data_IF_853943831851
#
_entry.id   IF_853943831851
#
_cell.length_a   1.000
_cell.length_b   1.000
_cell.length_c   1.000
_cell.angle_alpha   90.00
_cell.angle_beta   90.00
_cell.angle_gamma   90.00
#
_symmetry.space_group_name_H-M   'P 1'
#
loop_
_entity.id
_entity.type
_entity.pdbx_description
1 polymer ?
#
# COMPACT_ATOMS: atom_id res chain seq x y z
N UNK A 1 -16.09 40.58 -9.24
CA UNK A 1 -17.46 39.73 -9.61
C UNK A 1 -17.57 39.08 -10.32
N UNK A 2 -17.30 38.26 -11.18
CA UNK A 2 -17.17 37.79 -12.78
C UNK A 2 -18.65 37.04 -12.57
N UNK A 3 -19.10 37.42 -13.93
CA UNK A 3 -20.16 37.10 -15.03
C UNK A 3 -19.72 35.24 -15.57
N UNK A 4 -20.63 33.97 -15.40
CA UNK A 4 -19.87 33.30 -16.11
C UNK A 4 -20.97 32.62 -17.04
N UNK A 5 -20.65 31.92 -17.76
CA UNK A 5 -22.45 31.43 -18.89
C UNK A 5 -22.86 30.34 -17.77
N UNK A 6 -24.53 30.11 -17.31
CA UNK A 6 -24.85 28.89 -17.22
C UNK A 6 -24.71 27.82 -18.35
N UNK A 7 -24.52 26.30 -17.44
CA UNK A 7 -24.03 25.51 -18.44
C UNK A 7 -25.24 24.95 -19.46
N UNK A 8 -26.60 25.22 -18.74
CA UNK A 8 -27.55 24.80 -19.13
C UNK A 8 -28.46 25.61 -20.29
N UNK A 9 -28.29 27.22 -19.37
CA UNK A 9 -29.62 27.98 -20.53
C UNK A 9 -28.61 29.14 -21.45
N UNK A 10 -27.40 28.88 -20.77
CA UNK A 10 -26.71 30.10 -21.24
C UNK A 10 -26.25 31.77 -20.81
N UNK A 11 -27.17 31.36 -20.22
CA UNK A 11 -27.50 33.55 -19.47
C UNK A 11 -26.40 33.53 -18.62
N UNK A 12 -25.86 35.13 -17.96
CA UNK A 12 -25.04 35.10 -17.51
C UNK A 12 -25.39 35.06 -16.01
N UNK A 13 -24.45 34.37 -15.06
CA UNK A 13 -25.16 34.22 -13.50
C UNK A 13 -23.64 34.45 -13.39
N UNK A 14 -23.78 34.74 -11.56
CA UNK A 14 -22.63 34.89 -10.84
C UNK A 14 -21.49 34.02 -10.49
N UNK A 15 -20.66 33.81 -10.63
CA UNK A 15 -19.76 33.46 -9.78
C UNK A 15 -19.87 32.58 -8.54
N UNK A 16 -20.64 33.11 -7.84
CA UNK A 16 -20.96 33.31 -6.27
C UNK A 16 -22.31 32.47 -6.27
N UNK A 17 -23.16 32.46 -7.53
CA UNK A 17 -24.64 32.13 -7.17
C UNK A 17 -24.66 30.84 -6.71
N UNK A 18 -25.32 30.19 -6.34
CA UNK A 18 -25.81 28.86 -5.66
C UNK A 18 -26.53 28.10 -6.78
N UNK A 19 -27.95 28.52 -7.28
CA UNK A 19 -28.10 28.67 -8.55
C UNK A 19 -28.16 29.31 -9.67
N UNK A 20 -28.41 29.06 -10.87
CA UNK A 20 -28.62 30.16 -12.32
C UNK A 20 -30.41 30.75 -11.55
N UNK A 21 -30.42 31.80 -11.21
CA UNK A 21 -31.90 32.69 -10.85
C UNK A 21 -32.51 32.11 -12.35
N UNK A 22 -32.28 32.13 -13.32
CA UNK A 22 -33.38 31.59 -15.05
C UNK A 22 -33.62 30.80 -14.61
N UNK A 23 -33.06 29.68 -14.42
CA UNK A 23 -33.44 28.00 -14.67
C UNK A 23 -33.17 27.18 -13.85
N UNK A 24 -32.92 28.04 -12.29
CA UNK A 24 -32.81 26.93 -11.60
C UNK A 24 -31.18 26.06 -11.47
N UNK A 25 -31.07 25.99 -13.00
CA UNK A 25 -29.27 24.94 -12.57
C UNK A 25 -28.39 25.36 -11.45
N UNK A 26 -28.23 24.24 -11.02
CA UNK A 26 -26.50 24.78 -10.08
C UNK A 26 -25.58 24.95 -10.56
N UNK A 27 -24.95 26.35 -10.19
CA UNK A 27 -24.05 26.84 -10.77
C UNK A 27 -23.14 26.31 -10.35
N UNK A 28 -22.05 25.41 -10.99
CA UNK A 28 -21.11 24.60 -11.02
C UNK A 28 -20.17 25.12 -9.69
N UNK A 29 -20.46 25.30 -8.55
CA UNK A 29 -19.23 25.53 -7.23
C UNK A 29 -19.04 24.35 -7.66
N UNK A 30 -17.64 24.17 -8.38
CA UNK A 30 -16.78 22.93 -8.72
C UNK A 30 -16.77 22.29 -6.59
N UNK A 31 -17.38 21.74 -6.54
CA UNK A 31 -17.10 20.85 -5.54
C UNK A 31 -15.76 20.31 -5.27
N UNK A 32 -14.66 21.12 -5.46
CA UNK A 32 -13.10 20.16 -5.44
C UNK A 32 -13.24 19.42 -4.35
N UNK A 33 -13.70 18.48 -4.41
CA UNK A 33 -13.68 16.89 -3.20
C UNK A 33 -11.95 17.07 -3.60
N UNK A 34 -11.35 17.75 -3.08
CA UNK A 34 -9.69 17.19 -3.02
C UNK A 34 -9.66 15.97 -2.40
N UNK A 35 -10.24 15.03 -3.39
CA UNK A 35 -9.35 13.43 -2.87
C UNK A 35 -8.13 13.11 -3.26
N UNK A 36 -7.20 14.17 -2.79
CA UNK A 36 -5.82 14.14 -2.72
C UNK A 36 -5.44 12.53 -2.04
N UNK A 37 -6.17 12.21 -1.04
CA UNK A 37 -6.12 10.69 -0.82
C UNK A 37 -6.37 9.80 -2.03
N UNK A 38 -5.10 9.34 -2.02
CA UNK A 38 -4.91 8.53 -3.08
C UNK A 38 -5.33 6.79 -2.88
N UNK A 39 -6.80 5.74 -3.95
CA UNK A 39 -7.50 5.23 -3.62
C UNK A 39 -6.71 3.71 -4.13
N UNK A 40 -5.92 4.21 -4.87
CA UNK A 40 -4.81 2.65 -5.32
C UNK A 40 -3.42 3.29 -4.57
N UNK A 41 -2.73 1.52 -4.38
CA UNK A 41 -1.50 1.76 -4.14
C UNK A 41 -0.70 1.43 -5.71
N UNK A 42 0.51 2.40 -6.42
CA UNK A 42 0.90 1.99 -6.92
C UNK A 42 2.73 1.97 -6.56
N UNK A 43 3.59 1.75 -7.63
CA UNK A 43 5.23 1.31 -6.85
C UNK A 43 5.94 2.17 -7.86
N UNK A 44 6.83 3.08 -7.37
CA UNK A 44 7.88 3.99 -8.49
C UNK A 44 9.41 2.70 -8.20
N UNK A 45 9.52 2.02 -9.42
CA UNK A 45 10.77 1.77 -9.71
C UNK A 45 11.88 2.47 -9.95
N UNK A 46 12.01 3.73 -9.71
CA UNK A 46 13.11 4.81 -9.95
C UNK A 46 13.53 4.48 -8.59
N UNK A 47 12.62 5.06 -7.68
CA UNK A 47 12.77 5.67 -6.30
C UNK A 47 12.79 4.16 -5.52
N UNK A 48 12.15 3.22 -5.84
CA UNK A 48 11.97 2.13 -5.00
C UNK A 48 10.86 2.23 -3.61
N UNK A 49 9.91 3.04 -3.80
CA UNK A 49 8.89 3.20 -3.36
C UNK A 49 7.77 3.05 -3.68
N UNK A 50 6.46 3.09 -2.50
CA UNK A 50 5.04 2.98 -2.86
C UNK A 50 4.29 4.34 -2.36
N UNK A 51 3.36 4.38 -3.76
CA UNK A 51 2.32 5.27 -3.10
C UNK A 51 1.03 5.14 -2.75
N UNK A 52 0.23 5.38 -1.61
CA UNK A 52 -1.02 5.14 -0.88
C UNK A 52 -1.32 5.23 0.21
N UNK A 53 -2.41 4.57 0.56
CA UNK A 53 -2.26 4.91 2.11
C UNK A 53 -2.03 3.72 3.21
N UNK A 54 -1.86 4.28 4.57
CA UNK A 54 -1.14 2.85 5.07
C UNK A 54 -2.12 1.85 5.18
N UNK A 55 -3.64 2.52 5.10
CA UNK A 55 -4.34 0.35 5.35
C UNK A 55 -4.28 0.12 3.68
N UNK A 56 -4.35 0.75 2.68
CA UNK A 56 -4.00 0.23 0.70
C UNK A 56 -2.90 -0.59 1.34
N UNK A 57 -1.50 -0.21 1.95
CA UNK A 57 -0.15 -1.08 1.62
C UNK A 57 -0.02 -2.10 2.37
N UNK A 58 -1.19 -1.74 3.63
CA UNK A 58 -1.09 -3.40 4.49
C UNK A 58 -2.01 -4.34 4.08
N UNK A 59 -3.09 -4.29 3.20
CA UNK A 59 -3.62 -4.89 2.40
C UNK A 59 -3.59 -5.66 1.08
N UNK A 60 -2.46 -4.89 0.43
CA UNK A 60 -1.50 -5.02 -0.65
C UNK A 60 -0.54 -6.47 0.11
N UNK A 61 0.36 -5.94 1.15
CA UNK A 61 1.10 -7.02 1.74
C UNK A 61 0.35 -7.94 1.96
N UNK A 62 -0.57 -8.15 2.93
CA UNK A 62 -1.38 -9.14 3.56
C UNK A 62 -1.73 -9.84 1.98
N UNK A 63 -2.42 -9.77 0.94
CA UNK A 63 -2.46 -10.20 -0.42
C UNK A 63 -0.98 -10.88 -0.90
N UNK A 64 -0.12 -10.22 -0.83
CA UNK A 64 1.31 -10.64 -1.41
C UNK A 64 1.59 -12.12 -0.88
N UNK A 65 1.42 -12.02 0.77
CA UNK A 65 1.54 -13.34 1.42
C UNK A 65 0.91 -13.94 1.14
N UNK A 66 -0.31 -13.78 1.33
CA UNK A 66 -1.23 -15.04 0.74
C UNK A 66 -1.14 -15.71 -0.93
N UNK A 67 -0.78 -14.83 -1.67
CA UNK A 67 -0.42 -15.50 -3.00
C UNK A 67 0.63 -16.58 -2.62
N UNK A 68 1.65 -16.20 -2.06
CA UNK A 68 2.41 -17.18 -1.15
C UNK A 68 1.86 -18.75 -0.66
N UNK A 69 1.01 -18.48 -0.22
CA UNK A 69 0.15 -19.58 0.50
C UNK A 69 0.69 -19.32 1.97
N UNK A 70 1.61 -18.53 2.28
CA UNK A 70 1.81 -18.20 3.79
C UNK A 70 1.00 -17.43 4.28
N UNK A 71 1.21 -18.11 6.00
CA UNK A 71 0.39 -17.49 7.02
C UNK A 71 0.67 -16.33 7.94
N UNK A 72 -0.44 -15.43 7.88
CA UNK A 72 -0.18 -13.86 8.39
C UNK A 72 -0.63 -14.33 9.86
N UNK A 73 0.73 -13.86 10.39
CA UNK A 73 0.82 -13.89 12.09
C UNK A 73 -0.20 -12.42 12.83
N UNK A 74 0.69 -11.29 12.08
CA UNK A 74 0.13 -9.96 12.58
C UNK A 74 0.26 -8.74 11.63
N UNK A 75 -1.08 -7.96 11.29
CA UNK A 75 -0.57 -6.95 10.40
C UNK A 75 -1.67 -5.50 11.51
N UNK A 76 -0.27 -4.64 11.64
CA UNK A 76 -0.48 -3.50 12.91
C UNK A 76 -0.62 -2.37 11.89
N UNK A 77 -1.43 -1.63 11.03
CA UNK A 77 -2.00 -0.21 10.55
C UNK A 77 -1.49 0.72 11.25
N UNK A 78 -1.48 0.51 12.48
CA UNK A 78 -1.14 2.02 13.50
C UNK A 78 0.83 1.77 13.27
N UNK A 79 1.58 1.60 13.33
CA UNK A 79 2.96 1.31 13.61
C UNK A 79 3.80 0.71 11.86
N UNK A 80 2.53 0.09 10.84
CA UNK A 80 3.03 0.17 10.13
C UNK A 80 3.88 -1.56 9.82
N UNK A 81 3.72 -2.92 10.97
CA UNK A 81 3.82 -4.03 10.94
C UNK A 81 3.26 -5.24 10.34
N UNK A 82 3.58 -5.70 9.61
CA UNK A 82 3.13 -6.94 9.38
C UNK A 82 4.33 -8.47 9.65
N UNK A 83 3.55 -9.31 10.10
CA UNK A 83 4.54 -10.63 10.46
C UNK A 83 3.83 -11.74 9.90
N UNK A 84 4.58 -13.13 9.05
CA UNK A 84 4.25 -13.86 8.82
C UNK A 84 5.21 -15.07 9.08
N UNK A 85 4.56 -15.88 8.66
CA UNK A 85 5.52 -17.64 8.74
C UNK A 85 5.33 -17.94 7.57
N UNK A 86 6.54 -18.21 7.06
CA UNK A 86 6.40 -19.31 5.46
C UNK A 86 6.41 -20.69 6.16
N UNK A 87 5.85 -21.51 5.28
CA UNK A 87 5.67 -23.31 5.83
C UNK A 87 6.84 -23.70 5.53
N UNK A 88 6.91 -24.62 5.33
CA UNK A 88 8.35 -25.70 5.64
C UNK A 88 9.53 -25.88 4.31
N UNK A 89 10.36 -24.75 4.90
CA UNK A 89 11.31 -24.72 3.31
C UNK A 89 12.17 -25.98 3.10
N UNK A 90 12.84 -26.25 1.79
CA UNK A 90 13.03 -27.35 1.24
C UNK A 90 15.06 -27.78 1.91
N UNK A 91 15.16 -26.86 2.64
CA UNK A 91 16.81 -27.15 3.86
C UNK A 91 16.19 -26.99 5.10
N UNK A 92 15.15 -26.77 5.71
CA UNK A 92 14.59 -26.41 6.69
C UNK A 92 13.46 -26.88 7.30
N UNK A 93 13.22 -28.02 8.20
CA UNK A 93 12.09 -28.06 8.76
C UNK A 93 11.12 -27.02 9.55
N UNK A 94 12.18 -25.96 9.69
CA UNK A 94 11.72 -25.12 10.24
C UNK A 94 11.66 -23.89 9.15
N UNK A 95 9.70 -23.69 9.33
CA UNK A 95 9.32 -22.48 8.88
C UNK A 95 10.36 -21.29 9.02
N UNK A 96 10.15 -20.08 8.48
CA UNK A 96 10.66 -19.01 8.23
C UNK A 96 9.87 -17.62 8.90
N UNK A 97 10.45 -17.15 9.92
CA UNK A 97 9.46 -16.36 10.42
C UNK A 97 9.87 -14.72 10.08
N UNK A 98 9.06 -13.87 9.37
CA UNK A 98 9.41 -13.05 8.68
C UNK A 98 8.92 -11.62 9.23
N UNK A 99 8.85 -10.61 9.24
CA UNK A 99 8.68 -8.94 9.27
C UNK A 99 8.76 -8.03 8.27
N UNK A 100 7.69 -7.63 7.77
CA UNK A 100 7.59 -6.54 7.00
C UNK A 100 7.28 -5.16 8.25
N UNK A 101 8.12 -4.18 7.58
CA UNK A 101 7.93 -2.78 8.03
C UNK A 101 7.44 -1.50 6.64
N UNK A 102 6.63 -1.31 6.98
CA UNK A 102 5.96 0.12 6.27
C UNK A 102 6.19 1.79 6.92
N UNK A 103 6.91 2.37 6.36
CA UNK A 103 8.08 3.19 6.51
C UNK A 103 7.15 4.93 6.06
N UNK A 104 6.30 5.65 6.33
CA UNK A 104 6.39 6.62 5.55
C UNK A 104 7.36 7.81 5.44
N UNK A 105 7.72 8.15 4.25
CA UNK A 105 8.86 8.99 4.21
C UNK A 105 8.63 10.23 4.12
N UNK A 106 7.12 10.63 2.83
CA UNK A 106 6.33 11.86 2.32
C UNK A 106 5.28 11.67 2.84
N UNK A 107 4.52 12.61 2.43
CA UNK A 107 2.64 12.43 2.53
C UNK A 107 2.65 11.11 1.22
N UNK A 108 1.32 9.94 1.69
CA UNK A 108 0.94 8.96 0.68
C UNK A 108 2.59 8.19 0.33
N UNK A 109 3.71 8.42 0.89
CA UNK A 109 4.71 7.98 -0.25
C UNK A 109 5.10 7.05 1.05
N UNK A 110 5.75 6.00 0.84
CA UNK A 110 6.01 4.88 1.98
C UNK A 110 7.34 4.13 1.48
N UNK A 111 8.40 3.54 1.95
CA UNK A 111 9.31 2.81 1.91
C UNK A 111 9.19 1.23 2.46
N UNK A 112 9.07 -0.14 2.08
CA UNK A 112 8.83 -1.21 2.92
C UNK A 112 10.28 -1.87 2.64
N UNK A 113 10.44 -2.74 3.84
CA UNK A 113 11.70 -3.19 4.46
C UNK A 113 11.08 -4.54 5.37
N UNK A 114 11.99 -5.15 4.39
CA UNK A 114 11.87 -6.90 4.78
C UNK A 114 12.75 -7.55 5.23
N UNK A 115 12.43 -8.32 6.73
CA UNK A 115 13.78 -9.10 8.06
C UNK A 115 13.05 -10.56 7.56
N UNK A 116 14.07 -11.37 7.72
CA UNK A 116 13.67 -13.02 8.10
C UNK A 116 14.29 -13.36 9.34
N UNK A 117 13.88 -14.08 10.08
CA UNK A 117 14.80 -15.16 10.88
C UNK A 117 13.86 -16.82 10.93
N UNK A 118 15.07 -17.39 10.95
CA UNK A 118 15.26 -19.28 10.84
C UNK A 118 14.19 -19.26 12.38
N UNK A 119 13.34 -20.16 12.14
CA UNK A 119 12.57 -21.34 13.31
C UNK A 119 13.75 -22.31 14.43
N UNK A 120 14.99 -22.17 14.83
CA UNK A 120 15.86 -23.49 15.49
C UNK A 120 14.95 -23.86 16.35
N UNK A 121 15.41 -25.02 16.16
CA UNK A 121 14.48 -26.25 17.84
C UNK A 121 16.00 -26.76 18.19
N UNK A 122 15.94 -26.43 19.24
CA UNK A 122 17.52 -27.11 20.39
C UNK A 122 17.67 -28.38 19.86
N UNK A 123 19.16 -28.40 18.70
CA UNK A 123 19.95 -29.43 18.11
C UNK A 123 20.87 -29.36 17.25
N UNK A 124 19.99 -28.43 16.05
CA UNK A 124 20.87 -28.16 14.83
C UNK A 124 22.32 -26.83 15.70
N UNK A 125 23.56 -27.77 15.10
CA UNK A 125 24.83 -27.10 15.65
C UNK A 125 25.54 -26.24 14.37
N UNK A 126 25.02 -27.07 13.36
CA UNK A 126 25.29 -26.61 11.61
C UNK A 126 25.28 -25.50 11.30
N UNK A 127 24.58 -24.40 11.39
CA UNK A 127 24.10 -22.76 11.23
C UNK A 127 25.62 -22.63 9.77
N UNK A 128 25.52 -23.33 9.05
CA UNK A 128 26.50 -23.33 7.60
C UNK A 128 25.39 -22.81 6.45
N UNK A 129 25.19 -21.04 6.63
CA UNK A 129 24.92 -20.23 5.47
C UNK A 129 23.20 -20.73 5.27
N UNK A 130 22.46 -20.34 6.22
CA UNK A 130 21.00 -19.96 6.50
C UNK A 130 20.11 -18.70 6.78
N UNK A 131 21.38 -17.35 6.47
CA UNK A 131 20.93 -15.71 6.76
C UNK A 131 20.07 -15.40 5.33
N UNK A 132 20.74 -16.26 4.16
CA UNK A 132 19.95 -15.69 2.89
C UNK A 132 18.82 -16.00 2.79
N UNK A 133 18.68 -17.52 3.33
CA UNK A 133 17.13 -18.03 3.17
C UNK A 133 15.68 -16.96 3.67
N UNK A 134 15.92 -17.25 4.91
CA UNK A 134 15.35 -15.96 5.77
C UNK A 134 15.22 -14.29 5.00
N UNK A 135 16.07 -13.69 4.90
CA UNK A 135 16.11 -12.70 3.82
C UNK A 135 14.92 -12.50 2.58
N UNK A 136 15.61 -13.77 1.72
CA UNK A 136 14.96 -13.56 0.94
C UNK A 136 13.29 -14.06 0.82
N UNK A 137 12.35 -14.78 1.42
CA UNK A 137 11.28 -14.72 2.02
C UNK A 137 10.76 -13.49 2.16
N UNK A 138 11.27 -12.44 2.97
CA UNK A 138 10.55 -11.28 3.23
C UNK A 138 11.15 -10.58 1.94
N UNK A 139 11.86 -10.30 1.21
CA UNK A 139 12.51 -10.00 0.22
C UNK A 139 11.21 -10.38 -1.11
N UNK A 140 10.79 -11.68 -1.42
CA UNK A 140 10.24 -12.21 -1.78
C UNK A 140 8.67 -11.80 -1.93
N UNK A 141 8.22 -11.42 -0.76
CA UNK A 141 6.81 -11.00 -0.97
C UNK A 141 7.12 -9.29 -0.85
N UNK A 142 8.03 -8.54 -0.86
CA UNK A 142 7.98 -7.14 -1.14
C UNK A 142 7.95 -7.22 -3.25
N UNK A 143 9.20 -8.26 -3.72
CA UNK A 143 8.84 -8.30 -4.75
C UNK A 143 7.32 -9.00 -5.41
N UNK A 144 6.60 -9.40 -4.69
CA UNK A 144 5.07 -9.95 -4.71
C UNK A 144 4.20 -8.28 -4.58
N UNK A 145 4.44 -7.56 -3.50
CA UNK A 145 3.88 -6.04 -3.52
C UNK A 145 3.89 -5.60 -4.90
N UNK A 146 5.63 -5.31 -5.59
CA UNK A 146 6.00 -4.17 -6.37
C UNK A 146 5.09 -4.64 -7.95
N UNK A 147 5.17 -6.22 -7.87
CA UNK A 147 4.47 -6.17 -8.50
C UNK A 147 2.55 -6.34 -8.99
N UNK A 148 1.80 -6.55 -7.72
CA UNK A 148 0.59 -6.51 -8.04
C UNK A 148 0.52 -4.97 -7.90
N UNK A 149 0.95 -3.92 -7.28
CA UNK A 149 1.04 -2.52 -7.28
C UNK A 149 1.36 -1.61 -8.48
N UNK A 150 1.92 -2.41 -9.60
CA UNK A 150 2.16 -2.61 -11.27
C UNK A 150 0.30 -2.74 -11.88
N UNK A 151 -0.35 -3.48 -11.74
CA UNK A 151 -1.39 -4.08 -12.68
C UNK A 151 -2.33 -2.94 -12.35
#
# INVERSE_FOLDING_TARGET
>A
MALIKCSECGREVSDKALSCPSCGAPVANKIILESDTPTSVKYNSEADNFSGTMNLLVKLAMRAIQEHGWTLENANENIGLITFKTGISWGSWSGVSCSLNITEVSPYTFLITGTGKQNISGGQLLAINIGNEAQSKARKAIETMKKLAKN
#
